data_IF_563931104268
#
_entry.id   IF_563931104268
#
_cell.length_a   1.000
_cell.length_b   1.000
_cell.length_c   1.000
_cell.angle_alpha   90.00
_cell.angle_beta   90.00
_cell.angle_gamma   90.00
#
_symmetry.space_group_name_H-M   'P 1'
#
loop_
_entity.id
_entity.type
_entity.pdbx_description
1 polymer ?
#
# COMPACT_ATOMS: atom_id res chain seq x y z
N UNK A 1 -17.69 -25.19 43.31
CA UNK A 1 -16.65 -23.85 43.88
C UNK A 1 -15.01 -24.56 43.51
N UNK A 2 -14.67 -25.16 44.31
CA UNK A 2 -13.40 -25.20 44.53
C UNK A 2 -13.21 -26.06 43.17
N UNK A 3 -13.40 -27.03 42.35
CA UNK A 3 -13.40 -27.49 41.26
C UNK A 3 -13.15 -26.40 39.86
N UNK A 4 -13.58 -25.44 39.82
CA UNK A 4 -14.06 -23.93 39.10
C UNK A 4 -12.54 -23.35 39.57
N UNK A 5 -12.41 -23.29 41.25
CA UNK A 5 -11.49 -22.44 41.44
C UNK A 5 -9.97 -23.17 41.10
N UNK A 6 -9.56 -25.07 41.58
CA UNK A 6 -8.88 -25.00 40.90
C UNK A 6 -8.13 -25.27 39.39
N UNK A 7 -9.40 -25.17 38.41
CA UNK A 7 -9.75 -24.98 37.38
C UNK A 7 -8.72 -23.58 36.69
N UNK A 8 -9.36 -22.79 37.10
CA UNK A 8 -9.17 -21.23 36.89
C UNK A 8 -7.69 -20.77 37.32
N UNK A 9 -7.08 -21.54 38.80
CA UNK A 9 -5.62 -21.60 38.63
C UNK A 9 -4.49 -21.98 37.59
N UNK A 10 -5.16 -23.19 37.71
CA UNK A 10 -3.83 -23.92 36.28
C UNK A 10 -4.00 -23.24 35.18
N UNK A 11 -5.27 -22.51 34.42
CA UNK A 11 -4.89 -21.87 33.24
C UNK A 11 -4.36 -20.67 33.74
N UNK A 12 -4.74 -19.73 34.94
CA UNK A 12 -3.67 -18.68 35.23
C UNK A 12 -2.20 -19.22 34.78
N UNK A 13 -1.98 -20.30 35.82
CA UNK A 13 -0.46 -20.73 36.31
C UNK A 13 0.34 -21.09 34.77
N UNK A 14 -0.66 -21.57 33.28
CA UNK A 14 -0.07 -22.46 32.21
C UNK A 14 -0.07 -20.75 31.95
N UNK A 15 -1.29 -19.56 31.78
CA UNK A 15 -0.90 -18.53 30.92
C UNK A 15 -0.06 -17.71 31.11
N UNK A 16 0.42 -17.82 32.62
CA UNK A 16 1.97 -17.29 33.41
C UNK A 16 3.21 -17.26 33.22
N UNK A 17 2.80 -19.44 32.77
CA UNK A 17 4.17 -20.01 31.75
C UNK A 17 4.78 -20.00 30.96
N UNK A 18 3.25 -19.60 29.65
CA UNK A 18 3.39 -19.39 28.40
C UNK A 18 3.59 -17.89 28.27
N UNK A 19 3.22 -17.06 28.92
CA UNK A 19 3.56 -15.17 29.09
C UNK A 19 4.85 -15.04 29.34
N UNK A 20 5.74 -15.91 30.46
CA UNK A 20 6.73 -15.58 31.22
C UNK A 20 7.74 -16.78 30.52
N UNK A 21 7.69 -17.18 29.98
CA UNK A 21 8.69 -18.83 29.66
C UNK A 21 8.36 -18.86 28.25
N UNK A 22 7.71 -18.76 27.74
CA UNK A 22 7.52 -18.82 25.70
C UNK A 22 7.91 -17.55 24.99
N UNK A 23 7.19 -16.43 25.84
CA UNK A 23 6.68 -15.05 24.97
C UNK A 23 8.01 -14.51 25.95
N UNK A 24 9.19 -14.51 25.73
CA UNK A 24 10.55 -13.82 26.38
C UNK A 24 10.33 -12.81 25.18
N UNK A 25 10.99 -11.38 25.65
CA UNK A 25 11.05 -10.56 25.20
C UNK A 25 12.32 -11.20 24.15
N UNK A 26 12.68 -10.26 23.33
CA UNK A 26 13.96 -10.45 22.94
C UNK A 26 15.28 -9.75 23.28
N UNK A 27 16.40 -10.06 22.76
CA UNK A 27 17.66 -9.63 23.33
C UNK A 27 17.96 -7.92 23.27
N UNK A 28 18.54 -7.29 23.85
CA UNK A 28 19.03 -6.23 23.62
C UNK A 28 19.57 -5.28 22.78
N UNK A 29 20.19 -5.84 21.77
CA UNK A 29 20.99 -5.92 20.96
C UNK A 29 20.82 -5.99 19.22
N UNK A 30 21.17 -5.81 18.60
CA UNK A 30 20.32 -6.39 17.29
C UNK A 30 21.24 -7.87 16.85
N UNK A 31 22.28 -8.05 17.79
CA UNK A 31 23.68 -8.97 17.49
C UNK A 31 22.55 -10.51 18.24
N UNK A 32 22.00 -10.23 19.04
CA UNK A 32 20.80 -11.06 19.67
C UNK A 32 19.32 -11.43 19.64
N UNK A 33 19.32 -10.56 18.52
CA UNK A 33 17.66 -10.68 17.86
C UNK A 33 17.37 -12.55 17.01
N UNK A 34 15.90 -12.98 16.67
CA UNK A 34 16.26 -13.65 16.03
C UNK A 34 16.33 -13.56 14.61
N UNK A 35 16.52 -14.47 13.72
CA UNK A 35 16.54 -14.39 12.11
C UNK A 35 15.63 -13.42 11.53
N UNK A 36 14.31 -13.63 12.42
CA UNK A 36 13.27 -12.44 11.54
C UNK A 36 13.10 -11.50 11.75
N UNK A 37 13.43 -10.90 13.31
CA UNK A 37 13.74 -9.76 13.85
C UNK A 37 14.81 -9.11 13.20
N UNK A 38 16.09 -9.92 12.69
CA UNK A 38 16.93 -9.13 11.83
C UNK A 38 16.69 -8.82 10.48
N UNK A 39 16.03 -10.21 9.83
CA UNK A 39 15.50 -9.35 8.28
C UNK A 39 14.48 -8.46 8.48
N UNK A 40 13.37 -8.24 9.43
CA UNK A 40 12.57 -7.08 9.54
C UNK A 40 13.21 -6.07 9.78
N UNK A 41 14.47 -5.94 10.76
CA UNK A 41 15.34 -4.80 10.66
C UNK A 41 15.78 -4.51 9.73
N UNK A 42 16.84 -5.25 9.01
CA UNK A 42 17.61 -4.72 7.69
C UNK A 42 16.47 -4.52 7.12
N UNK A 43 15.39 -4.76 6.68
CA UNK A 43 14.65 -4.11 5.74
C UNK A 43 13.57 -2.75 6.05
N UNK A 44 13.34 -2.80 7.30
CA UNK A 44 13.26 -1.31 8.05
C UNK A 44 14.38 -0.19 7.73
N UNK A 45 15.64 -0.78 7.88
CA UNK A 45 16.60 0.03 7.95
C UNK A 45 16.76 0.43 6.68
N UNK A 46 16.58 -0.35 5.32
CA UNK A 46 16.28 -0.05 4.21
C UNK A 46 15.90 1.05 3.65
N UNK A 47 13.77 0.63 4.06
CA UNK A 47 13.24 1.48 3.85
C UNK A 47 13.63 3.43 4.29
N UNK A 48 14.17 3.35 5.74
CA UNK A 48 13.88 4.39 6.15
C UNK A 48 15.49 5.04 6.16
N UNK A 49 16.49 4.20 5.39
CA UNK A 49 17.81 4.95 4.72
C UNK A 49 17.10 5.99 3.16
N UNK A 50 16.15 5.30 2.66
CA UNK A 50 15.66 5.25 1.28
C UNK A 50 14.83 6.73 1.43
N UNK A 51 14.11 6.74 2.63
CA UNK A 51 13.32 7.89 2.87
C UNK A 51 14.14 9.11 3.85
N UNK A 52 15.25 8.51 4.29
CA UNK A 52 16.19 10.07 4.66
C UNK A 52 16.67 10.48 3.34
N UNK A 53 17.22 9.74 2.23
CA UNK A 53 18.17 10.02 1.21
C UNK A 53 17.42 10.40 0.24
N UNK A 54 16.11 9.91 -0.17
CA UNK A 54 15.68 10.40 -1.59
C UNK A 54 14.29 10.14 -1.44
N UNK A 55 13.80 11.26 -0.02
CA UNK A 55 12.34 10.90 0.22
C UNK A 55 11.39 11.71 -0.93
N UNK A 56 11.56 12.21 -1.99
CA UNK A 56 11.37 13.29 -3.18
C UNK A 56 10.99 12.27 -4.69
N UNK A 57 11.80 10.92 -4.67
CA UNK A 57 11.68 10.22 -5.53
C UNK A 57 10.65 9.28 -5.09
N UNK A 58 10.44 9.16 -3.30
CA UNK A 58 9.50 7.94 -3.05
C UNK A 58 8.20 8.78 -3.55
N UNK A 59 7.68 10.28 -2.69
CA UNK A 59 6.51 10.45 -2.61
C UNK A 59 6.86 12.02 -2.50
N UNK A 60 7.12 12.58 -1.77
CA UNK A 60 7.62 13.97 -1.55
C UNK A 60 8.48 14.22 -0.41
N UNK A 61 9.40 15.62 -0.19
CA UNK A 61 9.88 15.84 0.82
C UNK A 61 9.38 16.23 2.41
N UNK A 62 8.17 16.37 1.80
CA UNK A 62 6.95 16.47 3.29
C UNK A 62 6.95 15.05 4.05
N UNK A 63 6.67 14.32 3.29
CA UNK A 63 6.06 12.59 3.62
C UNK A 63 7.41 11.95 4.17
N UNK A 64 7.27 11.92 5.58
CA UNK A 64 8.78 11.57 6.56
C UNK A 64 8.55 9.56 7.13
N UNK A 65 8.06 8.79 6.12
CA UNK A 65 8.01 7.87 6.82
C UNK A 65 9.02 7.14 8.09
N UNK A 66 9.88 7.78 7.89
CA UNK A 66 11.56 7.13 8.59
C UNK A 66 11.48 7.92 9.97
N UNK A 67 10.47 8.79 10.43
CA UNK A 67 10.13 9.55 11.16
C UNK A 67 9.08 9.30 12.04
N UNK A 68 8.00 8.34 11.58
CA UNK A 68 6.47 8.32 12.07
C UNK A 68 7.01 7.20 12.79
N UNK A 69 6.32 6.61 14.11
CA UNK A 69 6.03 6.07 15.17
C UNK A 69 5.69 4.58 14.48
N UNK A 70 5.45 3.56 14.92
CA UNK A 70 4.93 1.99 14.41
C UNK A 70 5.32 0.96 15.53
N UNK A 71 4.19 0.49 15.50
CA UNK A 71 4.50 -0.84 16.00
C UNK A 71 4.59 -2.32 15.29
N UNK A 72 5.14 -2.59 15.41
CA UNK A 72 5.87 -3.92 15.23
C UNK A 72 5.14 -5.29 16.07
N UNK A 73 4.33 -5.74 15.64
CA UNK A 73 4.40 -7.20 16.30
C UNK A 73 4.88 -8.74 15.51
N UNK A 74 5.46 -9.10 16.48
CA UNK A 74 5.83 -10.04 16.44
C UNK A 74 4.95 -11.52 16.32
N UNK A 75 4.84 -11.63 14.91
CA UNK A 75 3.42 -13.08 14.76
C UNK A 75 4.24 -14.13 14.44
N UNK A 76 3.32 -15.26 14.76
CA UNK A 76 4.00 -16.53 14.15
C UNK A 76 3.99 -16.88 12.74
N UNK A 77 2.22 -16.38 12.15
CA UNK A 77 1.97 -16.62 10.89
C UNK A 77 0.99 -15.43 10.50
N UNK A 78 0.20 -15.47 9.52
CA UNK A 78 -0.29 -14.43 8.72
C UNK A 78 -1.32 -14.62 9.44
N UNK A 79 -1.92 -12.90 9.77
CA UNK A 79 -2.97 -12.92 10.19
C UNK A 79 -3.55 -13.23 12.21
N UNK A 80 -1.78 -13.86 12.25
CA UNK A 80 -1.78 -14.45 13.47
C UNK A 80 -2.69 -13.59 14.99
N UNK A 81 -3.34 -14.23 16.03
CA UNK A 81 -3.79 -13.40 16.91
C UNK A 81 -2.90 -13.83 17.81
N UNK A 82 -1.95 -14.89 18.16
CA UNK A 82 -1.09 -14.74 19.16
C UNK A 82 0.02 -13.84 18.72
N UNK A 83 0.94 -13.35 19.30
CA UNK A 83 2.16 -12.01 19.05
C UNK A 83 3.12 -12.95 20.54
N UNK A 84 4.87 -12.48 20.01
CA UNK A 84 5.52 -13.12 20.82
C UNK A 84 5.81 -11.99 21.94
N UNK A 85 6.30 -10.44 21.27
CA UNK A 85 6.42 -9.96 21.84
C UNK A 85 6.42 -8.41 20.33
N UNK A 86 6.19 -7.11 20.83
CA UNK A 86 6.14 -6.23 20.03
C UNK A 86 7.37 -4.78 19.92
N UNK A 87 7.55 -4.64 18.86
CA UNK A 87 8.53 -3.10 18.87
C UNK A 87 7.67 -2.26 18.29
N UNK A 88 8.54 -1.07 19.59
CA UNK A 88 8.06 0.66 19.35
C UNK A 88 9.29 1.28 18.95
N UNK A 89 8.75 1.88 17.46
CA UNK A 89 9.66 2.45 16.42
C UNK A 89 9.17 3.79 16.85
N UNK A 90 10.93 4.73 17.01
CA UNK A 90 10.11 5.97 16.78
C UNK A 90 8.55 6.98 18.07
N UNK A 91 8.56 5.80 19.12
CA UNK A 91 7.30 6.38 19.58
C UNK A 91 7.64 6.62 21.19
N UNK A 92 8.82 6.71 21.43
CA UNK A 92 9.27 7.19 22.54
C UNK A 92 8.69 9.16 22.93
N UNK A 93 8.60 9.63 22.18
CA UNK A 93 7.77 10.79 22.45
C UNK A 93 6.10 10.54 22.58
N UNK A 94 5.42 9.70 22.19
CA UNK A 94 4.36 9.69 22.39
C UNK A 94 3.89 8.52 23.16
N UNK A 95 4.89 7.76 24.22
CA UNK A 95 4.50 6.74 25.14
C UNK A 95 5.48 6.27 25.60
N UNK A 96 5.39 6.29 27.00
CA UNK A 96 6.27 6.22 27.82
C UNK A 96 7.10 4.71 27.71
N UNK A 97 7.96 4.64 27.57
CA UNK A 97 8.90 3.48 27.39
C UNK A 97 10.06 3.16 28.64
N UNK A 98 9.95 3.64 29.47
CA UNK A 98 10.62 3.52 30.85
C UNK A 98 10.51 2.20 31.26
N UNK A 99 9.37 1.68 30.95
CA UNK A 99 9.27 0.03 31.43
C UNK A 99 9.57 -1.00 30.44
N UNK A 100 10.03 -0.38 29.10
CA UNK A 100 10.24 -1.07 28.23
C UNK A 100 11.91 -1.51 28.02
N UNK A 101 12.35 -2.71 26.61
CA UNK A 101 13.35 -2.90 26.51
C UNK A 101 13.94 -2.49 25.74
N UNK A 102 14.85 -1.53 25.84
CA UNK A 102 15.44 -0.66 24.68
C UNK A 102 15.93 -1.60 23.60
N UNK A 103 16.68 -1.47 22.17
CA UNK A 103 17.08 -1.99 21.52
C UNK A 103 18.30 -1.56 20.81
N UNK A 104 19.20 -2.11 21.16
CA UNK A 104 20.56 -1.01 20.44
C UNK A 104 20.70 -1.72 19.07
N UNK A 105 21.18 -1.23 18.28
CA UNK A 105 21.69 -1.08 16.78
C UNK A 105 22.76 -0.36 16.14
N UNK A 106 23.81 -0.68 16.92
CA UNK A 106 25.19 -0.03 16.76
C UNK A 106 25.71 -0.26 15.32
N UNK A 107 26.38 1.04 14.77
CA UNK A 107 26.28 1.47 13.89
C UNK A 107 25.01 2.02 12.88
N UNK A 108 23.55 1.52 13.04
CA UNK A 108 22.93 2.03 11.71
C UNK A 108 22.05 3.63 12.71
N UNK A 109 22.21 4.72 11.67
CA UNK A 109 21.75 5.66 12.04
C UNK A 109 20.31 6.14 11.91
N UNK A 110 19.80 5.28 11.64
CA UNK A 110 17.93 5.21 11.63
C UNK A 110 17.38 4.85 13.03
N UNK A 111 18.02 3.58 13.51
CA UNK A 111 17.25 2.71 14.26
C UNK A 111 17.64 3.36 15.92
N UNK A 112 17.02 4.95 16.13
CA UNK A 112 17.18 5.59 17.62
C UNK A 112 16.73 4.96 18.47
N UNK A 113 15.74 5.03 18.00
CA UNK A 113 14.16 5.02 19.25
C UNK A 113 13.53 3.40 18.81
N UNK A 114 14.14 2.44 19.58
CA UNK A 114 13.36 1.26 19.36
C UNK A 114 13.19 0.70 20.48
N UNK A 115 11.94 0.34 21.24
CA UNK A 115 11.64 -0.40 22.22
C UNK A 115 11.12 -1.83 22.03
N UNK A 116 11.21 -3.01 22.72
CA UNK A 116 10.54 -3.98 22.72
C UNK A 116 9.70 -4.10 24.16
N UNK A 117 8.57 -4.71 24.35
CA UNK A 117 7.40 -4.71 25.10
C UNK A 117 6.91 -5.59 24.68
N UNK A 118 6.05 -6.62 25.31
CA UNK A 118 4.69 -7.93 25.49
C UNK A 118 3.33 -7.37 25.46
N UNK A 119 3.23 -6.19 25.86
CA UNK A 119 1.76 -5.63 26.18
C UNK A 119 1.81 -4.06 26.09
N UNK A 120 1.01 -2.97 25.79
CA UNK A 120 0.60 -1.99 26.02
C UNK A 120 -0.50 -1.46 26.75
N UNK A 121 -0.45 -2.54 27.87
CA UNK A 121 -1.71 -2.36 28.76
C UNK A 121 -3.08 -3.06 28.14
N UNK A 122 -4.07 -2.46 28.15
CA UNK A 122 -5.29 -2.76 27.86
C UNK A 122 -5.51 -2.49 26.49
N UNK A 123 -4.73 -1.55 25.59
CA UNK A 123 -4.55 -1.20 24.33
C UNK A 123 -4.29 -2.58 23.49
N UNK A 124 -3.88 -3.41 24.29
CA UNK A 124 -3.00 -4.81 23.30
C UNK A 124 -4.52 -5.45 23.11
N UNK A 125 -5.16 -5.42 23.40
CA UNK A 125 -6.68 -6.31 23.23
C UNK A 125 -7.00 -5.77 21.98
N UNK A 126 -6.81 -4.72 21.15
CA UNK A 126 -7.60 -4.90 19.74
C UNK A 126 -6.29 -5.16 18.85
N UNK A 127 -5.39 -5.79 19.02
CA UNK A 127 -4.24 -6.79 18.42
C UNK A 127 -4.43 -8.18 18.38
N UNK A 128 -5.59 -8.54 18.96
CA UNK A 128 -6.04 -9.55 18.91
C UNK A 128 -6.96 -9.73 17.48
N UNK A 129 -7.09 -8.81 17.26
CA UNK A 129 -8.11 -8.68 15.82
C UNK A 129 -7.41 -9.76 14.56
N UNK A 130 -7.46 -10.46 13.91
CA UNK A 130 -6.75 -11.49 12.92
C UNK A 130 -6.98 -11.00 11.64
N UNK A 131 -5.76 -9.60 11.60
CA UNK A 131 -5.94 -9.03 10.47
C UNK A 131 -4.19 -8.63 10.59
N UNK A 132 -2.92 -8.11 9.36
CA UNK A 132 -1.61 -8.18 9.58
C UNK A 132 -1.66 -6.96 9.78
N UNK A 133 -2.38 -5.87 9.99
CA UNK A 133 -2.28 -4.27 10.76
C UNK A 133 -3.80 -4.06 11.19
N UNK A 134 -3.46 -2.89 11.82
CA UNK A 134 -4.78 -2.45 12.63
C UNK A 134 -4.25 -0.46 12.61
N UNK A 135 -4.76 -0.19 13.24
CA UNK A 135 -4.93 1.54 13.86
C UNK A 135 -4.47 1.22 15.52
N UNK A 136 -3.69 1.63 16.02
CA UNK A 136 -3.26 1.78 17.52
C UNK A 136 -3.30 2.92 17.93
N UNK A 137 -4.22 3.70 19.00
CA UNK A 137 -4.05 4.90 19.35
C UNK A 137 -3.16 4.93 20.53
N UNK A 138 -2.44 5.54 20.13
CA UNK A 138 -1.52 6.26 21.11
C UNK A 138 -1.20 7.58 21.69
N UNK A 139 -2.03 7.63 23.07
CA UNK A 139 -1.66 8.97 23.72
C UNK A 139 -2.37 10.49 22.36
N UNK A 140 -3.71 9.83 22.16
CA UNK A 140 -4.27 10.69 21.26
C UNK A 140 -4.54 10.21 20.11
N UNK A 141 -2.82 9.85 19.31
CA UNK A 141 -2.54 9.72 17.78
C UNK A 141 -2.87 8.35 17.31
N UNK A 142 -3.13 8.11 16.01
CA UNK A 142 -3.29 7.40 15.39
C UNK A 142 -2.16 6.12 14.75
N UNK A 143 -1.50 5.59 15.22
CA UNK A 143 -0.10 4.57 15.23
C UNK A 143 -0.49 3.41 14.20
N UNK A 144 -0.08 2.86 12.77
CA UNK A 144 0.05 1.80 12.41
C UNK A 144 1.04 0.62 12.99
N UNK A 145 0.04 -0.08 13.48
CA UNK A 145 0.35 -1.43 14.04
C UNK A 145 0.42 -2.77 13.06
N UNK A 146 1.80 -3.31 12.82
CA UNK A 146 1.71 -4.19 12.09
C UNK A 146 1.98 -4.92 12.51
N UNK A 147 1.69 -6.85 11.61
CA UNK A 147 2.27 -7.82 12.59
C UNK A 147 3.33 -8.32 11.50
N UNK A 148 4.06 -8.93 11.49
CA UNK A 148 5.36 -9.42 10.63
C UNK A 148 5.60 -10.89 11.27
N UNK A 149 5.76 -11.76 10.17
CA UNK A 149 5.91 -13.30 10.19
C UNK A 149 7.45 -13.78 9.31
N UNK A 150 7.51 -14.88 9.19
CA UNK A 150 8.70 -15.48 9.07
C UNK A 150 8.68 -15.55 7.46
N UNK A 151 7.37 -15.83 7.08
CA UNK A 151 6.27 -16.10 5.48
C UNK A 151 6.67 -14.50 4.72
N UNK A 152 6.31 -13.70 5.45
CA UNK A 152 6.56 -12.05 4.69
C UNK A 152 8.12 -11.86 3.90
N UNK A 153 9.31 -12.65 4.63
CA UNK A 153 10.98 -12.69 4.26
C UNK A 153 11.34 -13.85 3.34
N UNK A 154 9.99 -14.95 2.67
CA UNK A 154 10.79 -16.14 2.27
C UNK A 154 10.24 -15.07 0.46
N UNK A 155 11.37 -16.00 -0.63
CA UNK A 155 11.18 -15.98 -1.62
C UNK A 155 9.41 -16.04 -2.17
N UNK A 156 9.38 -17.13 -1.78
CA UNK A 156 8.13 -17.81 -2.11
C UNK A 156 6.88 -17.09 -1.96
N UNK A 157 6.55 -16.11 -1.17
CA UNK A 157 5.96 -14.92 -0.70
C UNK A 157 5.53 -13.66 -2.24
N UNK A 158 4.28 -13.49 -2.44
CA UNK A 158 4.18 -12.43 -3.02
C UNK A 158 4.97 -11.28 -2.65
N UNK A 159 5.62 -10.37 -4.01
CA UNK A 159 6.45 -9.32 -3.12
C UNK A 159 6.00 -8.31 -2.75
N UNK A 160 4.50 -7.96 -3.17
CA UNK A 160 3.59 -6.79 -2.79
C UNK A 160 2.66 -7.36 -1.30
N UNK A 161 3.30 -8.50 -0.80
CA UNK A 161 2.80 -8.95 0.37
C UNK A 161 4.17 -9.33 1.42
N UNK A 162 5.42 -9.06 1.30
CA UNK A 162 6.49 -9.12 1.74
C UNK A 162 6.43 -7.96 2.64
N UNK A 163 7.21 -7.99 3.86
CA UNK A 163 7.60 -6.38 5.06
C UNK A 163 7.91 -5.31 4.06
N UNK A 164 8.72 -5.33 3.51
CA UNK A 164 9.45 -4.00 3.02
C UNK A 164 8.12 -3.16 2.17
N UNK A 165 7.17 -3.90 1.63
CA UNK A 165 6.24 -3.28 0.44
C UNK A 165 4.71 -3.25 1.20
N UNK A 166 4.67 -4.08 2.17
CA UNK A 166 3.09 -3.97 2.66
C UNK A 166 2.81 -3.01 3.97
N UNK A 167 4.40 -3.36 4.86
CA UNK A 167 4.35 -2.50 5.87
C UNK A 167 4.46 -0.82 5.37
N UNK A 168 4.82 -0.38 4.38
CA UNK A 168 5.21 1.12 3.85
C UNK A 168 3.27 1.77 3.35
N UNK A 169 3.18 0.47 2.51
CA UNK A 169 1.56 0.73 1.92
C UNK A 169 0.60 1.14 3.07
N UNK A 170 0.97 0.21 3.88
CA UNK A 170 -0.11 0.53 5.31
C UNK A 170 0.30 2.13 5.98
N UNK A 171 1.55 2.26 5.97
CA UNK A 171 1.61 3.46 6.48
C UNK A 171 1.23 4.54 6.21
N UNK A 172 1.38 4.35 4.81
CA UNK A 172 0.73 5.43 3.80
C UNK A 172 -0.46 5.81 3.83
N UNK A 173 -1.22 5.08 4.01
CA UNK A 173 -2.56 4.89 4.43
C UNK A 173 -2.94 5.56 5.58
N UNK A 174 -1.91 5.52 6.88
CA UNK A 174 -2.18 5.93 7.86
C UNK A 174 -1.64 6.99 8.17
N UNK A 175 -0.67 7.87 7.66
CA UNK A 175 0.40 8.45 8.19
C UNK A 175 0.04 9.84 6.76
N UNK A 176 -0.30 9.24 5.69
CA UNK A 176 -0.33 10.30 4.62
C UNK A 176 -1.81 10.65 3.98
N UNK A 177 -2.51 9.29 4.08
CA UNK A 177 -3.76 9.67 3.27
C UNK A 177 -4.75 9.79 4.78
N UNK A 178 -4.49 9.56 5.75
CA UNK A 178 -5.55 9.68 7.04
C UNK A 178 -6.77 10.79 6.88
N UNK A 179 -6.36 11.71 6.59
CA UNK A 179 -7.25 12.74 5.93
C UNK A 179 -7.92 12.54 4.65
N UNK A 180 -8.20 11.75 3.92
CA UNK A 180 -8.38 11.62 2.38
C UNK A 180 -9.28 11.06 2.47
N UNK A 181 -10.64 11.49 1.80
CA UNK A 181 -11.99 10.86 1.99
C UNK A 181 -13.02 10.64 0.77
N UNK A 182 -11.68 10.13 -0.13
CA UNK A 182 -11.90 9.57 -1.65
C UNK A 182 -13.53 8.30 -1.30
N UNK A 183 -13.28 8.15 -0.36
CA UNK A 183 -14.35 6.34 -0.20
C UNK A 183 -15.54 6.95 1.14
N UNK A 184 -15.73 8.44 1.09
CA UNK A 184 -16.83 8.52 2.39
C UNK A 184 -17.72 9.07 1.26
N UNK A 185 -18.44 9.50 2.06
CA UNK A 185 -20.17 9.88 1.68
C UNK A 185 -20.78 9.13 0.36
N UNK A 186 -20.53 7.75 0.73
CA UNK A 186 -21.82 6.95 -0.15
C UNK A 186 -21.02 6.74 -1.30
N UNK A 187 -19.72 7.24 -1.52
CA UNK A 187 -18.47 6.49 -2.35
C UNK A 187 -18.16 5.25 -2.28
N UNK A 188 -17.36 4.16 -3.14
CA UNK A 188 -17.37 2.94 -2.73
C UNK A 188 -16.07 2.99 -3.48
N UNK A 189 -14.85 2.17 -2.96
CA UNK A 189 -13.73 1.26 -3.58
C UNK A 189 -13.76 0.14 -4.06
N UNK A 190 -14.92 -0.62 -4.72
CA UNK A 190 -15.23 -1.11 -5.54
C UNK A 190 -16.52 -0.44 -7.18
N UNK A 191 -15.49 -1.45 -7.82
CA UNK A 191 -16.99 -0.85 -8.84
C UNK A 191 -18.30 -1.80 -8.80
N UNK A 192 -19.43 -1.66 -8.53
CA UNK A 192 -20.56 -2.26 -8.16
C UNK A 192 -20.87 -3.05 -9.76
N UNK A 193 -21.78 -4.14 -10.07
CA UNK A 193 -21.92 -4.46 -11.38
C UNK A 193 -20.95 -3.84 -12.54
N UNK A 194 -19.44 -4.58 -12.71
CA UNK A 194 -18.70 -3.90 -13.79
C UNK A 194 -19.12 -4.50 -14.94
N UNK A 195 -19.21 -3.77 -16.26
CA UNK A 195 -19.34 -3.89 -17.17
C UNK A 195 -18.55 -4.97 -18.21
N UNK A 196 -19.08 -5.99 -18.59
CA UNK A 196 -18.16 -7.01 -19.22
C UNK A 196 -18.85 -7.59 -20.73
N UNK A 197 -19.39 -6.51 -21.31
CA UNK A 197 -20.26 -6.78 -22.33
C UNK A 197 -18.56 -6.28 -23.62
N UNK A 198 -18.83 -6.81 -24.60
CA UNK A 198 -17.82 -6.44 -25.82
C UNK A 198 -17.37 -5.25 -25.68
N UNK A 199 -18.28 -4.32 -26.36
CA UNK A 199 -18.05 -2.66 -26.18
C UNK A 199 -17.31 -2.05 -25.27
N UNK A 200 -17.51 -2.67 -24.27
CA UNK A 200 -16.67 -2.24 -22.45
C UNK A 200 -15.19 -2.76 -22.74
N UNK A 201 -15.22 -4.20 -23.32
CA UNK A 201 -13.75 -5.24 -23.22
C UNK A 201 -13.00 -4.01 -24.15
N UNK A 202 -13.73 -3.95 -25.17
CA UNK A 202 -12.68 -3.08 -26.93
C UNK A 202 -12.49 -2.00 -25.84
N UNK A 203 -12.86 -0.98 -25.37
CA UNK A 203 -12.29 0.46 -24.91
C UNK A 203 -11.47 0.01 -23.61
N UNK A 204 -11.65 -1.08 -22.80
CA UNK A 204 -10.59 -1.55 -21.93
C UNK A 204 -9.44 -2.00 -22.46
N UNK A 205 -9.01 -3.17 -23.24
CA UNK A 205 -8.02 -3.15 -24.71
C UNK A 205 -7.65 -2.29 -24.61
N UNK A 206 -8.06 -1.08 -25.51
CA UNK A 206 -7.43 -0.04 -26.00
C UNK A 206 -6.70 0.89 -25.10
N UNK A 207 -7.70 1.31 -23.89
CA UNK A 207 -7.15 1.97 -22.35
C UNK A 207 -5.51 1.18 -21.99
N UNK A 208 -5.97 -0.03 -21.60
CA UNK A 208 -4.87 -0.85 -21.18
C UNK A 208 -3.32 -1.00 -22.16
N UNK A 209 -3.94 -1.02 -23.79
CA UNK A 209 -2.49 -0.67 -24.82
C UNK A 209 -1.83 0.61 -24.97
N UNK A 210 -2.82 1.51 -24.24
CA UNK A 210 -2.20 2.83 -23.93
C UNK A 210 -1.10 3.09 -22.38
N UNK A 211 -1.84 2.41 -21.64
CA UNK A 211 -1.29 1.93 -20.64
C UNK A 211 0.66 1.47 -20.95
N UNK A 212 0.26 0.41 -21.51
CA UNK A 212 1.56 -0.74 -21.66
C UNK A 212 2.89 0.29 -22.73
N UNK A 213 2.15 1.38 -23.46
CA UNK A 213 2.86 2.09 -24.02
C UNK A 213 3.26 3.34 -23.46
N UNK A 214 2.31 3.82 -22.60
CA UNK A 214 3.20 5.05 -21.90
C UNK A 214 4.30 4.22 -20.66
N UNK A 215 4.05 3.11 -20.38
CA UNK A 215 5.27 2.12 -19.53
C UNK A 215 6.67 2.75 -20.26
N UNK A 216 6.54 2.62 -21.51
CA UNK A 216 8.27 2.40 -22.42
C UNK A 216 8.27 3.97 -23.35
N UNK A 217 7.30 4.51 -23.54
CA UNK A 217 7.57 5.61 -24.36
C UNK A 217 8.39 6.92 -23.77
N UNK A 218 9.21 7.12 -24.61
CA UNK A 218 10.66 7.89 -24.26
C UNK A 218 10.23 9.37 -24.69
N UNK A 219 9.92 9.53 -26.04
CA UNK A 219 9.69 10.76 -26.74
C UNK A 219 8.22 11.65 -26.07
N UNK A 220 8.67 12.79 -25.89
CA UNK A 220 8.07 14.17 -24.57
C UNK A 220 6.73 13.96 -25.04
N UNK A 221 6.50 14.64 -26.53
CA UNK A 221 5.50 14.90 -27.25
C UNK A 221 4.61 13.67 -27.53
N UNK A 222 4.88 12.58 -28.16
CA UNK A 222 3.88 11.58 -28.15
C UNK A 222 3.80 11.00 -26.76
N UNK A 223 4.27 10.98 -25.36
CA UNK A 223 4.38 10.42 -24.38
C UNK A 223 2.75 11.61 -24.30
N UNK A 224 2.97 12.59 -24.26
CA UNK A 224 1.91 13.54 -23.58
C UNK A 224 0.28 13.43 -24.68
N UNK A 225 0.84 13.21 -25.91
CA UNK A 225 -0.32 12.64 -26.90
C UNK A 225 -1.06 11.34 -26.70
N UNK A 226 -0.43 10.02 -26.56
CA UNK A 226 -0.81 8.94 -25.64
C UNK A 226 -1.48 9.15 -24.28
N UNK A 227 -0.57 9.66 -23.61
CA UNK A 227 -1.31 10.47 -21.96
C UNK A 227 -3.21 11.14 -22.26
N UNK A 228 -2.76 11.98 -23.21
CA UNK A 228 -4.29 12.30 -23.43
C UNK A 228 -5.51 11.71 -24.41
N UNK A 229 -4.85 10.99 -24.99
CA UNK A 229 -5.97 9.37 -25.62
C UNK A 229 -6.22 8.70 -24.86
N UNK A 230 -5.35 8.46 -23.45
CA UNK A 230 -5.78 7.78 -22.49
C UNK A 230 -7.14 8.33 -21.86
N UNK A 231 -6.80 9.46 -21.37
CA UNK A 231 -7.63 10.47 -20.63
C UNK A 231 -8.94 10.77 -21.78
N UNK A 232 -9.19 10.02 -22.85
CA UNK A 232 -10.10 10.51 -24.00
C UNK A 232 -10.82 9.06 -23.33
N UNK A 233 -9.96 8.16 -23.76
CA UNK A 233 -10.91 6.60 -23.78
C UNK A 233 -11.74 6.25 -22.37
N UNK A 234 -10.87 7.04 -21.11
CA UNK A 234 -11.42 6.41 -19.80
C UNK A 234 -12.25 7.83 -19.80
N UNK A 235 -12.85 8.74 -20.17
CA UNK A 235 -13.67 9.42 -20.25
C UNK A 235 -14.81 8.89 -20.85
N UNK A 236 -15.04 8.50 -21.88
CA UNK A 236 -15.72 7.73 -22.58
C UNK A 236 -16.44 6.75 -22.11
N UNK A 237 -15.33 5.69 -21.08
CA UNK A 237 -15.59 4.71 -20.79
C UNK A 237 -16.86 5.20 -19.51
N UNK A 238 -16.52 6.10 -18.28
CA UNK A 238 -17.26 6.79 -17.98
C UNK A 238 -18.56 7.61 -18.06
N UNK A 239 -18.86 8.07 -19.25
CA UNK A 239 -20.12 8.56 -20.04
C UNK A 239 -20.80 6.78 -20.06
N UNK A 240 -19.97 6.53 -20.73
CA UNK A 240 -20.97 5.22 -21.19
C UNK A 240 -21.32 4.03 -20.18
N UNK A 241 -20.66 4.07 -18.98
CA UNK A 241 -20.74 3.31 -17.75
C UNK A 241 -20.42 4.21 -16.37
N UNK A 242 -21.26 4.95 -16.21
CA UNK A 242 -20.98 5.92 -14.85
C UNK A 242 -20.63 5.43 -13.67
N UNK A 243 -20.79 3.96 -13.45
CA UNK A 243 -20.37 3.13 -12.07
C UNK A 243 -18.95 3.64 -12.37
N UNK A 244 -18.26 3.17 -13.14
CA UNK A 244 -16.86 3.04 -13.21
C UNK A 244 -16.04 4.37 -12.56
N UNK A 245 -16.27 5.71 -12.19
CA UNK A 245 -16.23 6.34 -11.55
C UNK A 245 -15.90 5.81 -10.66
N UNK A 246 -16.04 5.13 -9.74
CA UNK A 246 -15.55 4.30 -8.30
C UNK A 246 -14.03 3.90 -8.70
N UNK A 247 -13.86 3.47 -10.11
CA UNK A 247 -12.81 3.33 -9.95
C UNK A 247 -11.33 3.64 -9.71
N UNK A 248 -11.89 5.68 -10.00
CA UNK A 248 -11.27 6.07 -9.42
C UNK A 248 -10.57 6.90 -7.78
N UNK A 249 -11.88 6.43 -6.87
CA UNK A 249 -11.30 6.37 -5.63
C UNK A 249 -10.53 5.07 -5.05
N UNK A 250 -10.21 4.06 -6.00
CA UNK A 250 -9.50 3.42 -5.56
C UNK A 250 -7.94 3.38 -5.98
N UNK A 251 -8.01 3.69 -7.45
CA UNK A 251 -6.78 4.26 -7.70
C UNK A 251 -6.30 5.97 -6.69
N UNK A 252 -6.66 6.47 -6.43
CA UNK A 252 -6.46 7.93 -5.29
C UNK A 252 -6.12 6.90 -4.15
N UNK A 253 -6.26 6.14 -3.65
CA UNK A 253 -6.30 5.01 -2.00
C UNK A 253 -5.42 4.52 -2.16
N UNK A 254 -5.49 3.09 -3.01
CA UNK A 254 -4.79 2.13 -2.69
C UNK A 254 -3.69 2.06 -4.27
N UNK A 255 -3.86 2.89 -5.43
CA UNK A 255 -3.13 3.39 -6.21
C UNK A 255 -1.71 4.22 -5.92
N UNK A 256 -1.90 4.96 -5.72
CA UNK A 256 -0.53 5.50 -4.67
C UNK A 256 -0.22 5.55 -3.49
N UNK A 257 -1.03 4.08 -2.76
CA UNK A 257 0.36 3.61 -1.93
C UNK A 257 0.78 2.03 -2.61
N UNK A 258 -0.30 1.87 -3.65
CA UNK A 258 1.07 0.74 -4.40
C UNK A 258 1.92 1.71 -5.76
N UNK A 259 1.88 3.30 -6.08
CA UNK A 259 3.15 3.65 -6.43
C UNK A 259 3.97 3.53 -5.54
N UNK A 260 3.57 3.98 -4.17
CA UNK A 260 4.78 4.26 -3.25
C UNK A 260 5.83 3.09 -3.07
N UNK A 261 5.00 1.97 -3.62
CA UNK A 261 6.00 0.37 -3.40
C UNK A 261 6.38 0.02 -5.21
N UNK A 262 6.09 0.87 -5.32
CA UNK A 262 7.07 0.64 -6.99
C UNK A 262 8.10 1.27 -7.42
N UNK A 263 7.76 2.82 -6.88
CA UNK A 263 9.40 3.92 -6.48
C UNK A 263 10.02 3.33 -5.84
N UNK A 264 9.42 2.61 -4.13
CA UNK A 264 10.74 1.74 -3.42
C UNK A 264 11.54 1.05 -4.44
N UNK A 265 10.80 -0.29 -5.10
CA UNK A 265 11.32 -1.19 -5.93
C UNK A 265 12.47 -0.45 -7.01
N UNK A 266 11.55 0.14 -7.42
CA UNK A 266 12.83 1.09 -8.81
C UNK A 266 14.37 2.00 -7.77
N UNK A 267 14.33 2.11 -6.53
CA UNK A 267 15.57 3.00 -6.12
C UNK A 267 16.11 1.44 -5.39
N UNK A 268 15.65 0.52 -5.11
CA UNK A 268 16.19 -0.64 -4.32
C UNK A 268 16.78 -1.71 -4.91
N UNK A 269 15.62 -2.00 -6.50
CA UNK A 269 16.52 -2.87 -7.17
C UNK A 269 15.42 -3.98 -7.17
N UNK A 270 14.58 -3.64 -6.59
CA UNK A 270 13.17 -4.73 -6.03
C UNK A 270 12.21 -5.22 -7.03
N UNK A 271 11.32 -6.20 -6.83
CA UNK A 271 10.50 -7.31 -7.74
C UNK A 271 9.57 -6.68 -8.11
N UNK A 272 8.90 -5.50 -7.50
CA UNK A 272 7.51 -4.77 -7.60
C UNK A 272 7.46 -3.74 -8.33
N UNK A 273 6.63 -4.15 -9.77
CA UNK A 273 6.53 -3.02 -11.16
C UNK A 273 4.71 -3.55 -11.30
N UNK A 274 5.11 -3.32 -12.33
CA UNK A 274 3.50 -3.61 -12.97
C UNK A 274 2.99 -4.84 -13.07
N UNK A 275 1.80 -5.23 -12.24
CA UNK A 275 1.00 -6.77 -12.51
C UNK A 275 2.47 -7.84 -12.28
N UNK A 276 2.88 -7.32 -10.96
CA UNK A 276 4.01 -8.64 -10.50
C UNK A 276 3.00 -9.95 -9.76
N UNK A 277 4.04 -11.13 -10.23
CA UNK A 277 3.03 -12.17 -9.87
C UNK A 277 3.77 -12.21 -8.50
N UNK A 278 3.74 -13.64 -8.20
CA UNK A 278 4.46 -14.74 -6.98
C UNK A 278 5.99 -14.34 -7.21
N UNK A 279 6.21 -15.04 -8.54
CA UNK A 279 7.67 -15.48 -9.05
C UNK A 279 8.31 -14.00 -9.01
N UNK A 280 7.94 -12.97 -8.38
CA UNK A 280 8.54 -11.39 -8.87
C UNK A 280 8.53 -10.94 -10.80
N UNK A 281 7.46 -11.80 -11.22
CA UNK A 281 7.62 -11.50 -12.91
C UNK A 281 6.47 -10.39 -13.09
N UNK A 282 6.74 -9.54 -13.94
CA UNK A 282 5.82 -8.77 -13.99
C UNK A 282 5.40 -8.79 -15.68
N UNK A 283 4.14 -8.25 -15.86
CA UNK A 283 2.85 -8.76 -16.96
C UNK A 283 2.59 -7.16 -17.70
N UNK A 284 2.37 -7.00 -19.06
CA UNK A 284 1.60 -5.98 -19.41
C UNK A 284 0.18 -6.10 -19.14
N UNK A 285 -0.89 -5.04 -19.05
CA UNK A 285 -1.91 -4.87 -18.46
C UNK A 285 -2.66 -5.55 -19.91
N UNK A 286 -2.84 -5.63 -20.83
CA UNK A 286 -2.99 -6.11 -21.94
C UNK A 286 -3.20 -7.85 -22.11
N UNK A 287 -1.86 -7.79 -21.74
CA UNK A 287 -1.39 -9.70 -21.25
C UNK A 287 -2.61 -9.78 -20.20
N UNK A 288 -2.84 -9.21 -18.97
CA UNK A 288 -3.43 -9.70 -17.76
C UNK A 288 -5.00 -9.28 -18.33
N UNK A 289 -5.55 -8.48 -19.29
CA UNK A 289 -7.00 -8.56 -20.01
C UNK A 289 -7.08 -9.96 -20.91
N UNK A 290 -6.69 -9.89 -21.47
CA UNK A 290 -6.03 -11.53 -22.28
C UNK A 290 -6.60 -12.80 -21.43
N UNK A 291 -5.48 -12.70 -20.00
CA UNK A 291 -5.79 -13.71 -19.04
C UNK A 291 -7.31 -13.78 -18.24
N UNK A 292 -7.52 -12.47 -18.03
CA UNK A 292 -8.82 -12.52 -17.61
C UNK A 292 -10.26 -12.78 -18.57
N UNK A 293 -10.28 -12.55 -19.60
CA UNK A 293 -11.32 -12.74 -20.92
C UNK A 293 -11.51 -14.73 -20.93
N UNK A 294 -9.84 -15.28 -20.94
CA UNK A 294 -10.10 -16.32 -20.88
C UNK A 294 -10.62 -17.45 -20.18
N UNK A 295 -11.49 -16.74 -18.62
CA UNK A 295 -11.58 -17.37 -17.91
C UNK A 295 -12.94 -16.25 -17.17
N UNK A 296 -14.00 -16.07 -17.33
CA UNK A 296 -15.09 -15.28 -16.34
C UNK A 296 -15.26 -15.27 -14.97
N UNK A 297 -14.45 -16.38 -14.21
CA UNK A 297 -14.43 -16.51 -12.61
C UNK A 297 -13.25 -15.26 -12.39
N UNK A 298 -12.16 -14.93 -13.45
CA UNK A 298 -11.27 -13.59 -13.06
C UNK A 298 -11.78 -12.18 -13.31
N UNK A 299 -13.01 -12.13 -14.04
CA UNK A 299 -13.25 -10.72 -14.10
C UNK A 299 -13.89 -10.08 -12.67
N UNK A 300 -13.64 -10.28 -11.46
CA UNK A 300 -13.64 -9.87 -10.47
C UNK A 300 -12.62 -9.04 -10.27
N UNK A 301 -11.21 -9.45 -10.98
CA UNK A 301 -10.22 -8.53 -10.88
C UNK A 301 -9.99 -7.42 -11.20
N UNK A 302 -11.24 -7.01 -12.36
CA UNK A 302 -11.40 -6.09 -12.81
C UNK A 302 -11.92 -4.55 -11.63
N UNK A 303 -12.55 -5.19 -10.76
CA UNK A 303 -13.84 -4.79 -10.28
C UNK A 303 -13.14 -3.60 -9.41
N UNK A 304 -12.01 -3.82 -8.45
CA UNK A 304 -10.99 -3.54 -7.79
C UNK A 304 -9.24 -3.41 -8.07
N UNK A 305 -9.26 -4.88 -8.33
CA UNK A 305 -7.51 -5.22 -8.28
C UNK A 305 -6.79 -4.53 -9.27
N UNK A 306 -7.70 -4.27 -10.33
CA UNK A 306 -6.52 -3.42 -11.08
C UNK A 306 -6.42 -2.17 -11.60
N UNK A 307 -7.54 -1.04 -10.25
CA UNK A 307 -7.23 -0.05 -9.72
C UNK A 307 -5.95 0.17 -9.25
N UNK A 308 -5.28 -0.59 -8.32
CA UNK A 308 -4.39 -0.67 -7.45
C UNK A 308 -3.43 -0.07 -8.73
N UNK A 309 -3.09 -1.15 -9.90
CA UNK A 309 -2.04 -1.02 -10.92
C UNK A 309 -2.23 0.22 -11.58
N UNK A 310 -3.51 0.24 -12.21
CA UNK A 310 -3.81 1.87 -13.29
C UNK A 310 -3.27 2.60 -12.20
N UNK A 311 -3.77 2.99 -11.41
CA UNK A 311 -3.99 4.15 -10.45
C UNK A 311 -2.15 4.38 -9.86
N UNK A 312 -1.05 3.33 -9.68
CA UNK A 312 0.21 3.37 -10.13
C UNK A 312 0.64 4.51 -10.81
N UNK A 313 -0.01 3.19 -11.95
CA UNK A 313 0.67 4.13 -13.33
C UNK A 313 0.27 5.07 -13.49
N UNK A 314 -0.94 5.80 -13.50
CA UNK A 314 -1.65 7.25 -13.50
C UNK A 314 -0.39 7.98 -12.83
N UNK A 315 0.05 7.64 -11.39
CA UNK A 315 1.22 8.34 -10.73
C UNK A 315 2.14 8.73 -11.56
N UNK A 316 3.11 7.19 -12.35
CA UNK A 316 4.35 7.66 -13.05
C UNK A 316 3.89 8.34 -14.38
N UNK A 317 2.81 8.30 -14.41
CA UNK A 317 2.05 9.33 -15.84
C UNK A 317 1.97 10.47 -15.22
N UNK A 318 1.95 10.99 -14.46
CA UNK A 318 1.46 12.27 -13.61
C UNK A 318 2.96 13.00 -13.34
N UNK A 319 3.65 12.25 -12.93
CA UNK A 319 4.91 12.77 -12.60
C UNK A 319 5.88 13.07 -13.69
N UNK A 320 5.31 12.88 -14.51
CA UNK A 320 6.26 13.30 -16.36
C UNK A 320 5.52 14.90 -16.63
N UNK A 321 4.27 14.42 -16.51
CA UNK A 321 3.34 15.49 -17.14
C UNK A 321 2.40 16.74 -16.15
N UNK A 322 2.66 16.44 -15.03
CA UNK A 322 1.78 17.78 -13.90
C UNK A 322 2.84 17.27 -12.50
N UNK A 323 4.13 17.72 -12.28
CA UNK A 323 4.84 17.44 -11.74
C UNK A 323 4.13 17.74 -9.95
N UNK A 324 2.97 18.72 -9.87
CA UNK A 324 2.22 18.83 -8.49
C UNK A 324 0.86 18.42 -8.20
N UNK A 325 1.13 17.21 -8.90
CA UNK A 325 -0.23 16.60 -9.20
C UNK A 325 -0.36 15.50 -7.44
N UNK A 326 0.83 15.42 -7.04
CA UNK A 326 0.99 14.77 -5.16
C UNK A 326 0.10 16.10 -4.54
N UNK A 327 0.12 16.99 -4.51
CA UNK A 327 -0.46 18.01 -4.27
C UNK A 327 -1.80 18.33 -4.11
N UNK A 328 -1.87 18.14 -5.53
CA UNK A 328 -3.76 18.37 -6.19
C UNK A 328 -4.64 17.56 -5.49
N UNK A 329 -3.68 16.06 -5.65
CA UNK A 329 -4.77 14.65 -4.54
C UNK A 329 -4.64 15.76 -3.30
N UNK A 330 -4.40 16.13 -2.10
CA UNK A 330 -4.31 16.58 -1.09
C UNK A 330 -5.50 17.11 -0.67
N UNK A 331 -6.11 16.80 -0.08
CA UNK A 331 -7.53 18.04 0.64
C UNK A 331 -6.81 18.97 1.33
N UNK A 332 -8.71 19.70 0.82
CA UNK A 332 -8.34 21.40 1.79
C UNK A 332 -7.37 21.31 2.72
N UNK A 333 -6.68 22.03 3.16
CA UNK A 333 -6.39 23.25 2.89
C UNK A 333 -5.58 23.54 1.75
N UNK A 334 -4.43 21.91 1.74
CA UNK A 334 -3.23 21.84 1.08
C UNK A 334 -3.71 21.58 -0.16
N UNK A 335 -4.62 20.77 -0.95
CA UNK A 335 -4.73 20.86 -2.49
C UNK A 335 -6.37 20.68 -2.34
N UNK A 336 -6.67 19.97 -3.70
CA UNK A 336 -8.07 20.42 -4.25
C UNK A 336 -8.66 18.81 -4.14
N UNK A 337 -8.01 18.02 -3.86
CA UNK A 337 -8.73 16.45 -3.30
C UNK A 337 -9.27 16.10 -4.85
N UNK A 338 -8.42 16.38 -5.53
CA UNK A 338 -8.87 15.50 -7.10
C UNK A 338 -7.90 14.05 -7.49
N UNK A 339 -8.75 13.10 -8.35
CA UNK A 339 -8.03 11.63 -8.54
C UNK A 339 -7.11 12.15 -9.68
N UNK A 340 -6.53 10.77 -9.44
CA UNK A 340 -5.24 11.01 -10.72
C UNK A 340 -6.08 11.22 -12.07
N UNK A 341 -6.99 10.59 -12.39
CA UNK A 341 -7.70 10.74 -13.51
C UNK A 341 -8.55 12.15 -14.24
N UNK A 342 -8.57 12.91 -12.81
CA UNK A 342 -9.12 14.31 -12.20
C UNK A 342 -8.11 15.25 -13.05
N UNK A 343 -6.51 14.71 -12.12
CA UNK A 343 -5.73 15.48 -12.70
C UNK A 343 -5.13 15.79 -13.99
N UNK A 344 -5.44 14.44 -14.50
CA UNK A 344 -4.37 14.42 -16.16
C UNK A 344 -6.20 14.88 -16.79
N UNK A 345 -7.33 14.68 -16.60
CA UNK A 345 -8.19 15.70 -17.91
C UNK A 345 -8.21 16.43 -17.99
N UNK A 346 -7.74 17.20 -16.18
CA UNK A 346 -7.28 18.60 -16.33
C UNK A 346 -6.32 19.10 -17.02
N UNK A 347 -4.93 18.41 -17.15
CA UNK A 347 -3.73 19.20 -17.37
C UNK A 347 -4.20 18.70 -18.86
N UNK A 348 -5.03 18.40 -19.61
CA UNK A 348 -5.21 18.55 -20.95
C UNK A 348 -6.83 19.51 -21.98
N UNK A 349 -7.77 20.02 -20.60
CA UNK A 349 -8.63 21.30 -20.79
C UNK A 349 -9.55 20.01 -21.38
N UNK A 350 -9.86 18.82 -21.06
CA UNK A 350 -10.87 17.88 -21.31
C UNK A 350 -11.70 17.86 -20.60
N UNK A 351 -12.91 18.82 -21.00
CA UNK A 351 -14.01 19.20 -19.81
C UNK A 351 -15.25 18.72 -20.76
N UNK A 352 -15.43 18.25 -22.69
CA UNK A 352 -16.24 17.90 -23.07
C UNK A 352 -16.40 16.04 -23.36
N UNK A 353 -17.40 15.86 -23.37
CA UNK A 353 -17.48 14.30 -24.03
C UNK A 353 -16.52 13.92 -24.76
N UNK A 354 -15.90 12.56 -24.81
CA UNK A 354 -15.07 12.31 -26.13
C UNK A 354 -15.87 12.10 -27.13
N UNK A 355 -15.81 12.38 -28.43
CA UNK A 355 -16.75 12.03 -29.33
C UNK A 355 -16.22 10.11 -29.83
N UNK A 356 -17.44 9.94 -30.78
CA UNK A 356 -17.31 8.53 -31.45
C UNK A 356 -15.78 8.42 -32.71
N UNK A 357 -15.74 9.83 -32.94
CA UNK A 357 -15.02 9.85 -34.52
C UNK A 357 -13.60 9.80 -33.45
N UNK A 358 -13.18 10.75 -32.08
CA UNK A 358 -11.99 10.76 -31.29
C UNK A 358 -11.65 8.96 -30.71
N UNK A 359 -13.16 8.46 -30.12
CA UNK A 359 -12.36 6.65 -29.81
C UNK A 359 -12.15 6.16 -31.22
N UNK A 360 -12.94 6.49 -32.42
CA UNK A 360 -12.57 5.49 -33.57
C UNK A 360 -11.07 5.42 -34.16
N UNK A 361 -10.55 7.01 -34.06
CA UNK A 361 -9.14 7.35 -34.55
C UNK A 361 -7.95 6.85 -33.58
N UNK A 362 -8.21 6.53 -31.94
CA UNK A 362 -7.66 6.12 -31.38
C UNK A 362 -7.40 4.57 -30.94
N UNK A 363 -8.70 3.89 -30.86
CA UNK A 363 -8.71 2.70 -31.41
C UNK A 363 -8.02 1.95 -32.86
N UNK A 364 -8.50 2.74 -33.15
CA UNK A 364 -7.73 2.69 -35.15
C UNK A 364 -5.98 2.49 -34.54
N UNK A 365 -5.62 3.19 -34.19
CA UNK A 365 -4.06 3.15 -33.47
C UNK A 365 -3.41 2.27 -32.78
N UNK A 366 -4.70 2.29 -31.70
CA UNK A 366 -3.87 1.08 -30.30
C UNK A 366 -4.62 -0.19 -30.24
N UNK A 367 -5.77 -0.47 -30.92
CA UNK A 367 -6.14 -1.88 -31.18
C UNK A 367 -6.29 -2.58 -32.40
#
# INVERSE_FOLDING_TARGET
MVLLAIFGAIVALMAGVIWFVILRNPGSTYAELDETDKAMFDQLSTQYETFATQPERLWDNEYRYDRMPLVLIRARKDRGIVWRYMYLVNASGIVDTSGFRKIDFPGNPYLHDVFATKALGGRSLSLLFPANFTALRLSGREVLAFKYHPDMFSRETDPTLTFPYFSMHEAFHYYKQASWDFDRNGRTTWVENYPTGADHLSLLHTEFALLDRLGTEADPALFSAIARDLALVRAARYQRWPQLVAQDNTEAIEGTARYLERRYSDLTGGKVGVLTNKQGQTSTFTAVLDWIEQNPDRGKILERTMAYETGAQLGYILDRLEPRWKKLMEPAPIGERLTQHEILRRHFGITAPTTDDDLARIQQTYH
#
